data_IF_183812459335
#
_entry.id   IF_183812459335
#
_cell.length_a   1.000
_cell.length_b   1.000
_cell.length_c   1.000
_cell.angle_alpha   90.00
_cell.angle_beta   90.00
_cell.angle_gamma   90.00
#
_symmetry.space_group_name_H-M   'P 1'
#
loop_
_entity.id
_entity.type
_entity.pdbx_description
1 polymer ?
#
# COMPACT_ATOMS: atom_id res chain seq x y z
N UNK A 1 8.78 -15.06 -2.83
CA UNK A 1 7.03 -15.41 -3.92
C UNK A 1 6.70 -13.99 -4.06
N UNK A 2 5.90 -13.98 -5.17
CA UNK A 2 5.64 -12.37 -5.86
C UNK A 2 4.28 -12.63 -5.98
N UNK A 3 3.14 -12.05 -5.11
CA UNK A 3 1.60 -11.76 -6.18
C UNK A 3 1.31 -10.25 -6.72
N UNK A 4 0.78 -10.79 -7.84
CA UNK A 4 0.39 -9.23 -9.14
C UNK A 4 -0.67 -9.17 -8.89
N UNK A 5 -1.40 -7.67 -8.41
CA UNK A 5 -2.98 -7.73 -8.46
C UNK A 5 -2.73 -6.38 -9.00
N UNK A 6 -3.37 -6.02 -10.06
CA UNK A 6 -4.08 -4.22 -10.95
C UNK A 6 -2.47 -4.12 -10.87
N UNK A 7 -1.44 -4.64 -11.16
CA UNK A 7 -0.31 -4.46 -12.07
C UNK A 7 1.09 -4.18 -10.86
N UNK A 8 0.44 -3.99 -9.44
CA UNK A 8 1.73 -4.42 -8.37
C UNK A 8 1.76 -5.19 -8.14
N UNK A 9 3.38 -5.09 -7.47
CA UNK A 9 3.82 -6.77 -7.10
C UNK A 9 4.17 -6.14 -5.44
N UNK A 10 3.60 -7.60 -5.03
CA UNK A 10 3.48 -7.71 -3.46
C UNK A 10 4.54 -8.44 -3.17
N UNK A 11 5.38 -8.52 -1.88
CA UNK A 11 6.28 -9.53 -1.34
C UNK A 11 6.86 -9.12 0.00
N UNK A 12 6.55 -10.34 1.22
CA UNK A 12 7.19 -9.92 2.31
C UNK A 12 8.98 -9.06 1.91
N UNK A 13 9.18 -8.56 2.70
CA UNK A 13 10.84 -7.87 2.77
C UNK A 13 10.59 -8.22 4.51
N UNK A 14 11.73 -7.85 4.93
CA UNK A 14 12.42 -7.85 6.61
C UNK A 14 11.27 -7.04 7.34
N UNK A 15 11.09 -5.94 6.77
CA UNK A 15 9.94 -4.94 7.14
C UNK A 15 8.63 -5.00 7.09
N UNK A 16 8.39 -6.00 6.70
CA UNK A 16 6.59 -6.77 6.10
C UNK A 16 5.88 -6.60 4.80
N UNK A 17 4.75 -6.37 4.49
CA UNK A 17 4.43 -6.59 3.16
C UNK A 17 4.71 -5.46 2.38
N UNK A 18 5.87 -5.13 1.21
CA UNK A 18 6.36 -4.50 0.72
C UNK A 18 5.36 -4.76 -0.98
N UNK A 19 4.89 -3.30 -1.11
CA UNK A 19 4.13 -3.39 -2.71
C UNK A 19 4.73 -2.21 -3.47
N UNK A 20 4.72 -2.19 -4.45
CA UNK A 20 5.57 -1.75 -5.34
C UNK A 20 4.92 -1.75 -6.47
N UNK A 21 4.92 -0.46 -7.25
CA UNK A 21 4.60 -0.06 -8.25
C UNK A 21 5.43 -0.20 -9.81
N UNK A 22 5.63 -1.30 -10.50
CA UNK A 22 6.51 -1.45 -11.42
C UNK A 22 6.05 -0.58 -12.61
N UNK A 23 5.09 -0.25 -12.81
CA UNK A 23 4.44 0.44 -13.94
C UNK A 23 4.87 1.94 -13.69
N UNK A 24 5.27 2.43 -13.06
CA UNK A 24 5.79 4.24 -12.89
C UNK A 24 7.02 4.00 -12.61
N UNK A 25 7.91 4.50 -13.44
CA UNK A 25 9.61 4.98 -12.67
C UNK A 25 9.82 6.11 -11.37
N UNK A 26 10.45 5.38 -10.87
CA UNK A 26 11.10 6.37 -9.89
C UNK A 26 12.29 6.92 -10.37
N UNK A 27 12.05 8.29 -9.21
CA UNK A 27 13.28 9.25 -9.23
C UNK A 27 14.90 8.76 -9.58
N UNK A 28 15.04 7.42 -9.40
CA UNK A 28 16.46 7.35 -10.00
C UNK A 28 16.92 5.66 -9.87
N UNK A 29 15.62 4.74 -10.45
CA UNK A 29 15.42 3.65 -10.51
C UNK A 29 14.81 3.01 -10.23
N UNK A 30 14.28 3.16 -8.67
CA UNK A 30 13.95 2.81 -7.76
C UNK A 30 12.04 3.00 -7.94
N UNK A 31 11.28 2.17 -8.55
CA UNK A 31 9.86 2.54 -8.41
C UNK A 31 9.22 2.70 -7.32
N UNK A 32 8.08 3.24 -7.23
CA UNK A 32 7.29 3.44 -6.68
C UNK A 32 6.66 2.56 -5.49
N UNK A 33 7.08 2.78 -4.22
CA UNK A 33 6.55 1.27 -3.20
C UNK A 33 6.61 1.92 -1.49
N UNK A 34 5.67 0.97 -0.97
CA UNK A 34 5.44 1.71 0.50
C UNK A 34 5.67 -0.18 1.15
N UNK A 35 5.67 -0.02 2.42
CA UNK A 35 5.64 -1.42 3.40
C UNK A 35 4.31 -1.12 3.66
N UNK A 36 3.26 -1.86 3.64
CA UNK A 36 1.65 -2.14 4.31
C UNK A 36 1.66 -3.12 5.49
N UNK A 37 1.30 -2.63 6.17
CA UNK A 37 1.20 -3.52 7.67
C UNK A 37 -0.51 -3.55 8.06
N UNK A 38 -1.04 -4.57 8.75
CA UNK A 38 -2.53 -4.28 8.97
C UNK A 38 -2.26 -4.24 10.49
N UNK A 39 -2.90 -3.37 10.68
CA UNK A 39 -3.08 -2.90 13.04
C UNK A 39 -4.92 -2.53 13.05
N UNK A 40 -4.98 -2.71 14.21
CA UNK A 40 -6.35 -1.99 14.69
C UNK A 40 -6.38 -0.54 14.81
N UNK A 41 -7.17 -0.10 13.90
CA UNK A 41 -7.77 1.68 14.26
C UNK A 41 -8.65 1.83 15.35
N UNK A 42 -8.22 2.91 15.94
CA UNK A 42 -8.78 2.81 17.63
C UNK A 42 -9.81 3.96 17.26
N UNK A 43 -9.89 4.72 16.62
CA UNK A 43 -10.79 5.64 16.30
C UNK A 43 -12.29 5.02 14.82
N UNK A 44 -12.15 3.63 15.01
CA UNK A 44 -12.90 3.06 14.18
C UNK A 44 -13.11 1.72 14.78
N UNK A 45 -12.92 1.58 15.86
CA UNK A 45 -13.51 0.63 17.08
C UNK A 45 -12.69 -0.39 17.22
N UNK A 46 -11.35 -0.06 16.89
CA UNK A 46 -10.55 -1.58 16.71
C UNK A 46 -10.12 -2.52 15.79
N UNK A 47 -11.02 -2.35 14.63
CA UNK A 47 -11.17 -2.62 13.49
C UNK A 47 -10.06 -2.72 12.67
N UNK A 48 -9.99 -4.42 12.09
CA UNK A 48 -8.45 -4.35 11.43
C UNK A 48 -8.31 -2.98 10.20
N UNK A 49 -7.19 -2.62 9.79
CA UNK A 49 -6.81 -2.09 8.81
C UNK A 49 -5.96 -1.91 8.35
N UNK A 50 -5.64 -1.65 6.91
CA UNK A 50 -4.47 -1.41 6.02
C UNK A 50 -3.87 -0.19 6.29
N UNK A 51 -2.50 -0.38 6.50
CA UNK A 51 -1.68 0.90 6.80
C UNK A 51 -0.66 1.21 5.74
N UNK A 52 -0.57 2.04 5.87
CA UNK A 52 1.26 2.70 4.57
C UNK A 52 2.26 2.65 6.06
N UNK A 53 3.37 2.72 5.42
CA UNK A 53 4.54 2.85 6.14
C UNK A 53 4.42 4.12 7.53
N UNK A 54 3.86 5.39 6.68
CA UNK A 54 3.62 6.30 7.53
C UNK A 54 2.63 6.72 8.39
N UNK A 55 1.75 5.63 8.82
CA UNK A 55 0.81 5.41 9.70
C UNK A 55 -0.72 5.68 9.11
N UNK A 56 -0.67 6.16 7.90
CA UNK A 56 -2.05 6.75 6.85
C UNK A 56 -2.67 5.42 6.94
N UNK A 57 -4.10 5.52 7.66
CA UNK A 57 -5.06 4.48 6.82
C UNK A 57 -5.55 4.06 5.63
N UNK A 58 -5.35 3.45 5.44
CA UNK A 58 -5.69 3.20 3.71
C UNK A 58 -6.87 2.16 3.23
N UNK A 59 -8.03 1.35 3.96
CA UNK A 59 -8.98 0.98 4.18
C UNK A 59 -8.89 -0.58 5.33
N UNK A 60 -10.07 -0.61 6.02
CA UNK A 60 -10.50 -2.44 6.69
C UNK A 60 -9.87 -3.20 5.89
N UNK A 61 -9.22 -3.67 6.60
CA UNK A 61 -8.78 -5.29 6.05
C UNK A 61 -9.52 -6.26 5.51
N UNK A 62 -10.62 -6.51 5.29
CA UNK A 62 -11.20 -7.18 4.52
C UNK A 62 -11.95 -6.58 3.69
N UNK A 63 -11.53 -5.56 2.97
CA UNK A 63 -11.94 -4.60 1.88
C UNK A 63 -10.79 -4.56 1.26
N UNK A 64 -10.25 -5.62 0.85
CA UNK A 64 -8.84 -5.05 0.24
C UNK A 64 -8.66 -5.29 -1.74
N UNK A 65 -9.80 -5.15 -2.15
CA UNK A 65 -9.66 -4.59 -3.31
C UNK A 65 -9.97 -2.99 -3.39
N UNK A 66 -10.59 -2.10 -1.98
CA UNK A 66 -10.76 -0.97 -1.71
C UNK A 66 -8.72 -0.83 -1.52
N UNK A 67 -8.55 -1.07 -1.05
CA UNK A 67 -7.23 -1.13 -0.34
C UNK A 67 -6.25 -0.86 -1.28
N UNK A 68 -5.87 -2.35 -2.77
CA UNK A 68 -4.99 -2.23 -3.37
C UNK A 68 -5.56 -0.87 -4.65
N UNK A 69 -6.85 -0.73 -4.83
CA UNK A 69 -6.89 0.84 -5.56
C UNK A 69 -6.61 1.69 -5.16
N UNK A 70 -6.12 2.22 -3.95
CA UNK A 70 -5.83 3.73 -2.89
C UNK A 70 -4.52 2.98 -2.86
N UNK A 71 -4.11 1.71 -2.73
CA UNK A 71 -2.19 1.96 -2.85
C UNK A 71 -2.11 2.12 -4.45
N UNK A 72 -2.68 1.94 -5.27
CA UNK A 72 -2.27 1.93 -6.70
C UNK A 72 -2.08 3.83 -6.74
N UNK A 73 -3.46 4.18 -6.29
CA UNK A 73 -3.43 5.83 -6.52
C UNK A 73 -1.83 6.81 -6.03
N UNK A 74 -1.98 5.96 -4.67
CA UNK A 74 -0.75 6.44 -3.80
C UNK A 74 0.68 6.23 -4.86
N UNK A 75 1.11 5.27 -5.09
CA UNK A 75 2.08 4.99 -6.13
C UNK A 75 2.22 5.32 -7.54
N UNK A 76 1.13 5.69 -7.71
CA UNK A 76 1.07 6.43 -9.30
C UNK A 76 1.83 7.41 -9.55
N UNK A 77 2.58 8.32 -8.91
CA UNK A 77 3.93 9.29 -9.05
C UNK A 77 3.38 10.23 -9.26
N UNK A 78 1.49 10.29 -9.25
CA UNK A 78 1.36 11.90 -9.19
C UNK A 78 1.73 12.51 -7.49
N UNK A 79 2.30 13.87 -7.04
CA UNK A 79 2.40 14.40 -5.78
C UNK A 79 1.34 14.64 -5.31
N UNK A 80 0.73 14.39 -4.17
CA UNK A 80 -0.22 15.40 -3.14
C UNK A 80 -1.52 14.59 -3.21
N UNK A 81 -1.80 13.55 -4.06
CA UNK A 81 -2.58 12.31 -3.93
C UNK A 81 -2.96 12.26 -2.76
N UNK A 82 -4.47 12.56 -2.33
CA UNK A 82 -5.10 12.24 -1.09
C UNK A 82 -6.08 10.88 -0.85
N UNK A 83 -5.25 10.27 -0.01
CA UNK A 83 -5.91 9.44 0.22
C UNK A 83 -6.93 9.45 1.28
#
# INVERSE_FOLDING_TARGET
>A
MVLRVYRLHAFMSEDGLRVVNPAVEGCCGAHPSDVISVRAREDDGGRAWFFTSWRHPVAEAERVVDAVMAIRELLDGTPGVAL
#
